data_IF_910115764009
#
_entry.id   IF_910115764009
#
_cell.length_a   1.000
_cell.length_b   1.000
_cell.length_c   1.000
_cell.angle_alpha   90.00
_cell.angle_beta   90.00
_cell.angle_gamma   90.00
#
_symmetry.space_group_name_H-M   'P 1'
#
loop_
_entity.id
_entity.type
_entity.pdbx_description
1 polymer ?
#
# COMPACT_ATOMS: atom_id res chain seq x y z
N UNK A 1 -41.11 32.01 -20.43
CA UNK A 1 -41.66 32.02 -19.17
C UNK A 1 -40.94 30.31 -19.52
N UNK A 2 -41.27 29.62 -18.44
CA UNK A 2 -40.77 28.25 -17.92
C UNK A 2 -40.98 27.05 -18.59
N UNK A 3 -40.25 25.92 -18.59
CA UNK A 3 -40.65 24.98 -17.81
C UNK A 3 -38.93 24.07 -17.86
N UNK A 4 -38.41 23.73 -16.83
CA UNK A 4 -37.10 22.73 -16.92
C UNK A 4 -37.95 21.49 -15.47
N UNK A 5 -37.78 20.27 -16.13
CA UNK A 5 -38.58 18.94 -15.28
C UNK A 5 -37.26 18.52 -14.77
N UNK A 6 -37.30 18.54 -13.03
CA UNK A 6 -36.76 17.75 -12.27
C UNK A 6 -36.70 16.62 -12.22
N UNK A 7 -35.61 15.85 -12.94
CA UNK A 7 -35.42 14.64 -11.94
C UNK A 7 -34.51 14.39 -11.28
N UNK A 8 -34.68 14.27 -10.06
CA UNK A 8 -33.91 14.25 -8.51
C UNK A 8 -32.87 12.79 -8.63
N UNK A 9 -31.80 12.75 -8.84
CA UNK A 9 -30.97 11.80 -8.95
C UNK A 9 -30.22 11.94 -7.59
N UNK A 10 -30.72 11.43 -6.00
CA UNK A 10 -29.94 11.77 -4.86
C UNK A 10 -28.83 10.62 -5.51
N UNK A 11 -27.80 11.01 -5.44
CA UNK A 11 -26.43 10.03 -5.59
C UNK A 11 -25.75 10.48 -4.59
N UNK A 12 -25.82 9.52 -3.62
CA UNK A 12 -25.12 9.30 -2.42
C UNK A 12 -23.68 9.75 -2.76
N UNK A 13 -22.75 10.77 -2.30
CA UNK A 13 -21.62 11.57 -2.90
C UNK A 13 -20.91 11.17 -1.31
N UNK A 14 -20.18 9.25 -1.38
CA UNK A 14 -19.05 9.19 -0.81
C UNK A 14 -17.99 10.19 -0.69
N UNK A 15 -17.89 11.10 0.31
CA UNK A 15 -17.14 11.67 0.34
C UNK A 15 -15.89 11.07 1.16
N UNK A 16 -15.03 10.12 0.25
CA UNK A 16 -14.26 9.94 0.72
C UNK A 16 -12.86 10.84 0.57
N UNK A 17 -12.35 11.90 1.37
CA UNK A 17 -11.49 12.56 1.98
C UNK A 17 -10.36 12.47 0.70
N UNK A 18 -9.98 11.92 -0.52
CA UNK A 18 -8.74 12.05 -1.26
C UNK A 18 -8.23 13.52 -1.17
N UNK A 19 -7.49 13.81 -0.31
CA UNK A 19 -6.98 15.03 -0.08
C UNK A 19 -6.19 15.41 -1.20
N UNK A 20 -6.28 15.70 -2.53
CA UNK A 20 -5.23 15.78 -3.09
C UNK A 20 -4.63 14.97 -4.32
N UNK A 21 -5.37 14.24 -4.84
CA UNK A 21 -5.04 14.06 -6.29
C UNK A 21 -6.63 14.13 -7.19
N UNK A 22 -7.14 14.80 -8.22
CA UNK A 22 -7.83 14.63 -9.09
C UNK A 22 -6.73 13.34 -9.93
N UNK A 23 -7.35 12.40 -10.65
CA UNK A 23 -6.91 11.74 -11.51
C UNK A 23 -6.26 12.05 -12.80
N UNK A 24 -6.76 12.88 -13.21
CA UNK A 24 -7.14 14.15 -14.46
C UNK A 24 -7.16 15.69 -13.87
N UNK A 25 -6.50 16.32 -15.03
CA UNK A 25 -6.12 17.80 -14.84
C UNK A 25 -7.16 18.51 -15.34
N UNK A 26 -7.88 19.74 -15.15
CA UNK A 26 -8.88 20.68 -15.53
C UNK A 26 -9.22 20.07 -17.22
N UNK A 27 -8.14 19.86 -18.11
CA UNK A 27 -7.93 19.48 -19.81
C UNK A 27 -8.79 17.97 -19.70
N UNK A 28 -9.11 17.22 -18.63
CA UNK A 28 -9.27 15.38 -18.74
C UNK A 28 -7.78 14.55 -18.81
N UNK A 29 -7.01 15.00 -18.89
CA UNK A 29 -6.13 14.65 -19.02
C UNK A 29 -5.02 14.31 -17.68
N UNK A 30 -4.56 12.82 -18.16
CA UNK A 30 -3.62 12.43 -16.49
C UNK A 30 -2.48 13.25 -16.41
N UNK A 31 -2.61 13.88 -15.84
CA UNK A 31 -1.28 14.91 -15.09
C UNK A 31 0.06 14.08 -14.71
N UNK A 32 0.92 14.21 -15.24
CA UNK A 32 2.51 14.48 -15.13
C UNK A 32 3.03 14.51 -13.98
N UNK A 33 4.17 13.72 -13.68
CA UNK A 33 5.19 13.74 -12.03
C UNK A 33 6.18 14.45 -12.99
N UNK A 34 6.67 15.62 -11.96
CA UNK A 34 7.96 16.21 -12.26
C UNK A 34 8.34 17.03 -10.61
N UNK A 35 9.84 17.22 -10.91
CA UNK A 35 10.54 18.06 -9.86
C UNK A 35 10.75 19.45 -10.09
N UNK A 36 10.22 20.38 -8.96
CA UNK A 36 10.61 21.83 -8.86
C UNK A 36 11.72 21.70 -9.28
N UNK A 37 12.17 23.01 -10.11
CA UNK A 37 13.50 23.53 -9.78
C UNK A 37 13.92 25.24 -9.33
N UNK A 38 12.53 25.13 -9.04
CA UNK A 38 12.25 26.70 -7.61
C UNK A 38 12.75 27.10 -6.56
N UNK A 39 13.62 27.99 -6.49
CA UNK A 39 14.87 27.96 -5.48
C UNK A 39 13.72 27.89 -4.00
N UNK A 40 12.87 28.41 -4.46
CA UNK A 40 11.78 27.84 -2.60
C UNK A 40 11.42 26.62 -2.84
N UNK A 41 11.05 25.58 -4.06
CA UNK A 41 11.20 24.09 -3.73
C UNK A 41 12.01 23.23 -4.34
N UNK A 42 13.57 23.27 -3.85
CA UNK A 42 14.31 22.67 -5.33
C UNK A 42 14.07 21.13 -4.90
N UNK A 43 13.76 20.51 -5.89
CA UNK A 43 14.03 18.64 -6.03
C UNK A 43 12.83 18.66 -5.49
N UNK A 44 11.60 19.04 -4.99
CA UNK A 44 9.86 18.72 -4.70
C UNK A 44 9.71 18.47 -5.76
N UNK A 45 8.55 16.90 -5.73
CA UNK A 45 7.82 16.57 -6.89
C UNK A 45 6.28 16.92 -6.67
N UNK A 46 5.86 17.25 -8.00
CA UNK A 46 4.30 17.69 -8.04
C UNK A 46 3.78 17.09 -9.32
N UNK A 47 2.47 17.10 -9.82
CA UNK A 47 1.73 16.18 -10.58
C UNK A 47 1.18 17.93 -11.40
N UNK A 48 1.36 18.31 -12.31
CA UNK A 48 0.93 19.14 -13.05
C UNK A 48 0.62 18.65 -14.39
N UNK A 49 -0.32 19.91 -15.49
CA UNK A 49 -0.98 19.60 -16.71
C UNK A 49 0.32 19.20 -17.75
N UNK A 50 -0.05 17.74 -18.68
CA UNK A 50 1.12 17.76 -19.74
C UNK A 50 1.27 18.65 -20.23
N UNK A 51 0.33 19.17 -20.49
CA UNK A 51 0.23 20.46 -21.97
C UNK A 51 0.54 21.73 -21.26
N UNK A 52 0.47 21.65 -19.72
CA UNK A 52 1.15 23.33 -19.27
C UNK A 52 2.65 24.24 -20.29
N UNK A 53 3.32 23.02 -20.80
CA UNK A 53 4.59 24.10 -21.16
C UNK A 53 4.30 24.06 -22.67
N UNK A 54 3.56 23.78 -23.36
CA UNK A 54 2.75 23.73 -25.09
C UNK A 54 2.04 25.32 -25.07
N UNK A 55 1.61 25.73 -23.60
CA UNK A 55 0.93 26.90 -23.99
C UNK A 55 -0.80 26.58 -24.13
N UNK A 56 -1.57 25.40 -24.16
CA UNK A 56 -2.44 24.49 -24.06
C UNK A 56 -2.78 23.88 -23.11
N UNK A 57 -2.20 24.35 -22.17
CA UNK A 57 -2.30 23.27 -20.86
C UNK A 57 -3.11 24.09 -19.55
N UNK A 58 -4.05 23.51 -19.15
CA UNK A 58 -4.73 24.21 -17.63
C UNK A 58 -3.24 24.38 -16.58
N UNK A 59 -3.86 25.29 -15.45
CA UNK A 59 -3.01 25.56 -14.64
C UNK A 59 -3.43 24.47 -13.46
N UNK A 60 -3.37 23.17 -13.75
CA UNK A 60 -3.60 21.92 -12.97
C UNK A 60 -2.28 21.48 -12.06
N UNK A 61 -2.08 21.76 -10.99
CA UNK A 61 -1.16 21.48 -9.94
C UNK A 61 -1.31 20.93 -8.48
N UNK A 62 -0.71 19.85 -8.20
CA UNK A 62 -1.14 19.05 -7.38
C UNK A 62 0.73 18.93 -6.44
N UNK A 63 0.88 19.13 -4.82
CA UNK A 63 1.94 18.40 -4.72
C UNK A 63 1.89 16.58 -4.72
N UNK A 64 3.28 16.25 -4.70
CA UNK A 64 3.24 14.79 -4.80
C UNK A 64 3.13 14.27 -3.34
N UNK A 65 3.16 13.28 -2.65
CA UNK A 65 2.83 12.66 -1.47
C UNK A 65 4.50 12.13 -1.63
N UNK A 66 5.57 12.22 -0.61
CA UNK A 66 6.53 11.28 -0.11
C UNK A 66 6.01 10.27 -0.82
N UNK A 67 7.06 9.18 -1.49
CA UNK A 67 7.35 7.81 -1.58
C UNK A 67 6.61 7.39 -0.47
N UNK A 68 5.93 6.21 -0.27
CA UNK A 68 5.65 5.59 0.87
C UNK A 68 4.85 6.26 1.84
N UNK A 69 4.31 7.06 1.67
CA UNK A 69 3.28 8.21 3.01
C UNK A 69 1.98 7.75 2.19
N UNK A 70 1.71 6.72 1.25
CA UNK A 70 0.24 5.99 0.99
C UNK A 70 -0.38 5.45 2.20
N UNK A 71 -1.38 5.59 2.69
CA UNK A 71 -1.90 5.14 3.63
C UNK A 71 -2.01 3.32 3.01
N UNK A 72 -2.25 2.92 2.10
CA UNK A 72 -2.23 1.57 1.83
C UNK A 72 -1.38 0.98 1.50
N UNK A 73 -0.25 1.64 1.06
CA UNK A 73 1.12 0.96 1.07
C UNK A 73 1.73 0.92 2.53
N UNK A 74 1.50 1.78 3.16
CA UNK A 74 2.20 1.08 4.76
C UNK A 74 0.76 0.11 5.36
N UNK A 75 -0.32 0.16 4.98
CA UNK A 75 -1.42 -0.99 5.82
C UNK A 75 -0.29 -2.57 4.50
N UNK A 76 -0.14 -2.36 3.61
CA UNK A 76 0.63 -3.81 3.34
C UNK A 76 1.72 -3.95 3.65
N UNK A 77 2.68 -3.03 4.01
CA UNK A 77 3.90 -3.55 4.60
C UNK A 77 3.71 -4.17 5.97
N UNK A 78 2.36 -3.44 6.65
CA UNK A 78 2.31 -4.05 8.11
C UNK A 78 1.59 -5.50 7.75
N UNK A 79 0.90 -5.78 7.07
CA UNK A 79 0.40 -7.04 6.47
C UNK A 79 1.75 -7.75 6.44
N UNK A 80 2.62 -7.47 5.28
CA UNK A 80 3.77 -8.73 5.27
C UNK A 80 4.34 -8.95 6.22
N UNK A 81 4.61 -7.94 6.84
CA UNK A 81 5.64 -7.96 8.43
C UNK A 81 4.69 -8.75 9.31
N UNK A 82 3.61 -9.08 9.49
CA UNK A 82 2.58 -10.12 10.33
C UNK A 82 2.57 -11.31 9.58
N UNK A 83 2.20 -11.17 8.41
CA UNK A 83 2.58 -12.71 8.05
C UNK A 83 3.65 -13.34 7.95
N UNK A 84 4.93 -12.63 7.68
CA UNK A 84 6.49 -12.72 8.01
C UNK A 84 6.65 -13.58 9.68
N UNK A 85 6.02 -12.94 10.48
CA UNK A 85 6.00 -13.26 11.81
C UNK A 85 5.46 -14.35 12.51
N UNK A 86 4.26 -14.53 11.68
CA UNK A 86 3.26 -16.05 11.60
C UNK A 86 3.99 -17.14 11.38
N UNK A 87 4.57 -16.80 9.86
CA UNK A 87 5.55 -18.00 9.33
C UNK A 87 7.01 -18.27 10.10
N UNK A 88 7.45 -17.29 10.21
CA UNK A 88 8.36 -17.49 11.23
C UNK A 88 8.50 -18.49 12.68
N UNK A 89 7.17 -17.59 13.50
CA UNK A 89 6.54 -18.32 15.18
C UNK A 89 5.80 -20.31 14.22
N UNK A 90 5.52 -20.25 13.50
CA UNK A 90 5.07 -21.48 12.80
C UNK A 90 6.70 -22.55 11.84
N UNK A 91 7.15 -22.15 11.57
CA UNK A 91 8.43 -23.07 11.77
C UNK A 91 9.42 -22.98 12.57
N UNK A 92 8.88 -22.16 13.89
CA UNK A 92 9.86 -22.48 15.25
C UNK A 92 9.21 -23.31 15.94
N UNK A 93 8.03 -23.61 16.15
CA UNK A 93 6.89 -24.82 16.50
C UNK A 93 7.29 -25.77 16.14
N UNK A 94 7.18 -25.99 14.64
CA UNK A 94 7.47 -27.26 13.68
C UNK A 94 8.62 -27.82 14.00
N UNK A 95 9.48 -26.97 14.09
CA UNK A 95 11.40 -27.33 14.45
C UNK A 95 11.25 -27.99 15.98
N UNK A 96 10.68 -27.19 17.21
CA UNK A 96 10.55 -27.61 18.03
C UNK A 96 9.55 -29.02 18.55
N UNK A 97 8.76 -29.19 17.53
CA UNK A 97 8.05 -30.21 17.85
C UNK A 97 8.98 -31.28 17.76
N UNK A 98 9.50 -31.56 16.11
CA UNK A 98 10.02 -32.21 15.08
C UNK A 98 11.66 -32.61 16.52
N UNK A 99 12.34 -31.29 17.11
CA UNK A 99 13.27 -31.48 18.09
C UNK A 99 12.83 -33.06 18.98
N UNK A 100 11.70 -32.35 19.60
CA UNK A 100 11.17 -32.93 20.84
C UNK A 100 10.85 -34.73 20.30
N UNK A 101 10.25 -34.76 18.82
CA UNK A 101 9.61 -36.12 18.75
C UNK A 101 11.06 -36.83 18.37
N UNK A 102 11.56 -36.53 17.78
CA UNK A 102 13.25 -37.23 17.74
C UNK A 102 13.87 -37.52 19.39
N UNK A 103 14.28 -36.74 20.01
CA UNK A 103 15.01 -37.02 21.09
C UNK A 103 14.26 -37.94 22.15
N UNK A 104 12.34 -38.11 22.17
CA UNK A 104 11.87 -39.09 22.72
C UNK A 104 11.81 -40.45 22.08
N UNK A 105 12.14 -40.34 20.93
CA UNK A 105 12.22 -41.67 19.95
C UNK A 105 13.41 -42.76 20.48
N UNK A 106 14.47 -41.80 20.62
CA UNK A 106 16.06 -41.89 20.44
C UNK A 106 16.25 -42.81 21.92
N UNK A 107 15.58 -42.07 23.19
CA UNK A 107 15.62 -42.15 24.41
C UNK A 107 14.21 -43.40 24.56
N UNK A 108 13.51 -43.26 23.77
CA UNK A 108 12.85 -44.70 24.08
C UNK A 108 13.60 -46.32 23.09
N UNK A 109 14.42 -45.91 22.51
CA UNK A 109 15.05 -47.18 21.72
C UNK A 109 16.15 -47.57 22.57
N UNK A 110 17.07 -46.73 23.27
CA UNK A 110 18.23 -46.62 24.03
C UNK A 110 17.56 -47.74 25.04
N UNK A 111 16.28 -47.43 25.61
CA UNK A 111 15.48 -47.69 26.78
C UNK A 111 15.21 -49.57 26.67
N UNK A 112 14.57 -49.36 25.55
CA UNK A 112 14.32 -50.73 25.35
C UNK A 112 15.24 -51.51 24.06
N UNK A 113 16.62 -51.21 24.27
CA UNK A 113 17.73 -51.92 24.44
C UNK A 113 18.36 -52.06 25.35
N UNK A 114 18.22 -51.68 26.46
CA UNK A 114 18.95 -51.62 27.77
C UNK A 114 18.38 -52.35 28.46
N UNK A 115 17.11 -53.18 28.02
CA UNK A 115 16.01 -53.85 28.58
C UNK A 115 15.53 -55.51 27.69
N UNK A 116 16.13 -55.27 26.48
CA UNK A 116 16.44 -56.63 25.49
C UNK A 116 17.95 -56.95 25.65
N UNK A 117 18.71 -56.78 26.92
CA UNK A 117 19.98 -56.85 26.89
C UNK A 117 20.61 -57.51 28.09
#
# INVERSE_FOLDING_TARGET
MRMATQSSSQGSRSSTKSRGRRRTCFCGERPVLRTSSTAENPGRRFWGCVNFQIGDGCDYFAWAEPEGQDPQIQRLKNKASSLKEELQKAERKFALALGVGIVGWTLAGLLLCDRLN
#
